data_IF_410815001453
#
_entry.id   IF_410815001453
#
_cell.length_a   1.000
_cell.length_b   1.000
_cell.length_c   1.000
_cell.angle_alpha   90.00
_cell.angle_beta   90.00
_cell.angle_gamma   90.00
#
_symmetry.space_group_name_H-M   'P 1'
#
loop_
_entity.id
_entity.type
_entity.pdbx_description
1 polymer ?
#
# COMPACT_ATOMS: atom_id res chain seq x y z
N UNK A 1 1.43 -16.11 -23.83
CA UNK A 1 -0.20 -15.82 -24.06
C UNK A 1 -0.31 -15.86 -23.19
N UNK A 2 -0.78 -14.75 -22.64
CA UNK A 2 -1.30 -14.76 -20.92
C UNK A 2 -2.84 -15.49 -20.91
N UNK A 3 -3.07 -15.77 -20.81
CA UNK A 3 -4.70 -16.64 -20.22
C UNK A 3 -5.62 -15.92 -19.83
N UNK A 4 -6.74 -15.79 -20.64
CA UNK A 4 -7.54 -14.63 -20.61
C UNK A 4 -8.37 -14.82 -18.92
N UNK A 5 -8.43 -16.14 -18.33
CA UNK A 5 -8.95 -16.14 -17.15
C UNK A 5 -7.83 -15.10 -16.07
N UNK A 6 -6.29 -15.58 -16.55
CA UNK A 6 -5.53 -15.10 -15.77
C UNK A 6 -4.95 -13.25 -16.06
N UNK A 7 -5.68 -13.21 -16.88
CA UNK A 7 -5.83 -11.43 -17.19
C UNK A 7 -7.07 -10.98 -16.40
N UNK A 8 -8.31 -11.30 -16.69
CA UNK A 8 -9.13 -10.96 -15.82
C UNK A 8 -8.70 -11.07 -14.30
N UNK A 9 -8.13 -11.86 -13.38
CA UNK A 9 -8.11 -12.45 -12.37
C UNK A 9 -6.92 -11.36 -11.54
N UNK A 10 -6.51 -10.98 -12.91
CA UNK A 10 -4.97 -9.61 -12.65
C UNK A 10 -5.59 -8.60 -12.55
N UNK A 11 -6.30 -8.65 -13.05
CA UNK A 11 -7.60 -7.08 -13.58
C UNK A 11 -8.43 -7.30 -12.23
N UNK A 12 -8.83 -7.80 -11.52
CA UNK A 12 -9.83 -8.04 -10.62
C UNK A 12 -9.02 -7.54 -9.27
N UNK A 13 -8.34 -8.30 -9.35
CA UNK A 13 -7.18 -8.69 -8.05
C UNK A 13 -6.81 -7.16 -7.73
N UNK A 14 -6.26 -6.90 -9.09
CA UNK A 14 -5.00 -5.27 -8.89
C UNK A 14 -6.73 -4.16 -8.61
N UNK A 15 -7.47 -4.23 -8.82
CA UNK A 15 -9.03 -3.18 -8.72
C UNK A 15 -9.13 -3.45 -7.15
N UNK A 16 -9.07 -4.25 -6.50
CA UNK A 16 -9.41 -4.89 -5.25
C UNK A 16 -8.48 -4.53 -4.28
N UNK A 17 -6.92 -5.02 -4.51
CA UNK A 17 -6.13 -5.03 -3.59
C UNK A 17 -4.47 -4.50 -4.61
N UNK A 18 -4.02 -3.19 -4.78
CA UNK A 18 -3.04 -2.68 -5.41
C UNK A 18 -2.17 -3.55 -5.43
N UNK A 19 -0.93 -3.99 -6.20
CA UNK A 19 0.28 -4.90 -6.86
C UNK A 19 0.69 -3.97 -5.01
N UNK A 20 0.82 -4.76 -3.88
CA UNK A 20 1.49 -4.10 -3.30
C UNK A 20 3.05 -3.67 -3.38
N UNK A 21 3.51 -4.48 -4.18
CA UNK A 21 5.19 -4.60 -4.65
C UNK A 21 5.17 -3.68 -5.33
N UNK A 22 4.15 -2.71 -6.42
CA UNK A 22 3.98 -1.87 -7.14
C UNK A 22 3.60 -0.80 -6.63
N UNK A 23 2.98 -0.72 -5.48
CA UNK A 23 2.60 0.93 -4.55
C UNK A 23 3.80 0.95 -3.57
N UNK A 24 4.27 -0.36 -3.34
CA UNK A 24 5.18 0.26 -2.44
C UNK A 24 6.44 1.27 -2.89
N UNK A 25 7.22 0.44 -4.00
CA UNK A 25 8.28 0.90 -4.94
C UNK A 25 7.68 2.52 -5.65
N UNK A 26 6.53 2.82 -5.85
CA UNK A 26 5.98 4.06 -6.12
C UNK A 26 5.95 5.22 -4.97
N UNK A 27 5.48 4.57 -3.98
CA UNK A 27 5.44 5.54 -2.59
C UNK A 27 6.14 5.73 -2.12
N UNK A 28 6.76 4.28 -1.31
CA UNK A 28 7.68 4.26 -0.27
C UNK A 28 9.01 4.93 -0.58
N UNK A 29 9.57 5.66 -0.15
CA UNK A 29 11.08 6.05 -0.33
C UNK A 29 11.25 6.81 0.87
N UNK A 30 12.96 6.41 0.91
CA UNK A 30 13.34 6.97 2.10
C UNK A 30 13.74 8.59 1.46
N UNK A 31 13.24 9.57 2.57
CA UNK A 31 14.13 10.98 2.31
C UNK A 31 15.56 11.15 2.36
N UNK A 32 16.06 10.98 1.30
CA UNK A 32 18.16 11.76 1.52
C UNK A 32 18.17 12.21 2.20
N UNK A 33 17.19 13.84 2.27
CA UNK A 33 17.66 14.97 2.54
C UNK A 33 17.19 15.35 4.07
N UNK A 34 17.01 14.07 5.01
CA UNK A 34 17.32 13.89 6.11
C UNK A 34 18.40 13.52 6.63
N UNK A 35 19.10 14.77 7.09
CA UNK A 35 20.71 14.11 7.93
C UNK A 35 20.80 12.99 8.93
N UNK A 36 19.90 13.55 9.95
CA UNK A 36 19.84 12.28 10.80
C UNK A 36 19.21 10.80 10.60
N UNK A 37 20.26 10.02 10.94
CA UNK A 37 20.17 8.61 10.59
C UNK A 37 18.61 8.16 11.25
N UNK A 38 18.62 7.78 12.26
CA UNK A 38 17.37 7.75 12.81
C UNK A 38 15.87 8.26 13.00
N UNK A 39 16.07 9.26 12.34
CA UNK A 39 14.66 10.50 11.99
C UNK A 39 14.53 10.00 10.83
N UNK A 40 15.56 9.88 10.13
CA UNK A 40 15.14 9.32 8.50
C UNK A 40 14.66 7.93 8.39
N UNK A 41 15.11 7.09 9.16
CA UNK A 41 14.52 5.71 9.72
C UNK A 41 13.36 5.49 9.98
N UNK A 42 12.93 6.69 10.89
CA UNK A 42 11.54 6.64 11.56
C UNK A 42 10.83 7.44 10.93
N UNK A 43 10.86 8.22 9.54
CA UNK A 43 10.36 8.75 9.10
C UNK A 43 9.86 7.71 7.80
N UNK A 44 10.61 6.82 7.16
CA UNK A 44 10.42 5.89 6.93
C UNK A 44 9.41 4.54 7.04
N UNK A 45 9.63 4.64 8.23
CA UNK A 45 8.21 3.96 9.03
C UNK A 45 7.29 4.42 9.29
N UNK A 46 6.80 5.68 9.56
CA UNK A 46 5.74 6.49 9.65
C UNK A 46 4.88 6.11 8.13
N UNK A 47 5.87 6.73 6.83
CA UNK A 47 5.20 6.78 5.41
C UNK A 47 4.65 5.13 5.30
N UNK A 48 5.47 4.04 5.89
CA UNK A 48 4.62 2.98 5.34
C UNK A 48 3.27 2.46 5.99
N UNK A 49 3.51 3.36 7.28
CA UNK A 49 2.30 2.89 8.00
C UNK A 49 1.05 3.64 7.03
N UNK A 50 1.50 4.55 7.08
CA UNK A 50 0.51 5.47 6.74
C UNK A 50 0.07 4.84 5.19
N UNK A 51 0.96 4.38 4.44
CA UNK A 51 0.68 3.35 3.08
C UNK A 51 -0.58 2.30 3.44
N UNK A 52 -0.50 1.56 4.58
CA UNK A 52 -0.74 0.66 4.74
C UNK A 52 -2.13 0.87 5.34
N UNK A 53 -2.53 2.08 5.91
CA UNK A 53 -3.46 2.22 6.69
C UNK A 53 -4.47 3.11 5.37
N UNK A 54 -3.93 3.78 4.76
CA UNK A 54 -4.46 4.40 3.57
C UNK A 54 -5.02 2.81 2.67
N UNK A 55 -4.33 2.24 1.96
CA UNK A 55 -4.23 1.27 1.24
C UNK A 55 -4.97 -0.81 1.47
N UNK A 56 -4.39 -0.72 2.90
CA UNK A 56 -4.78 -1.76 3.70
C UNK A 56 -6.32 -2.09 3.35
N UNK A 57 -6.69 -3.52 3.46
CA UNK A 57 -8.35 -3.72 3.41
C UNK A 57 -9.34 -3.25 4.69
N UNK A 58 -8.63 -2.81 5.19
CA UNK A 58 -9.38 -1.57 6.37
C UNK A 58 -9.43 0.02 5.85
N UNK A 59 -8.86 0.18 5.26
CA UNK A 59 -9.39 1.27 4.60
C UNK A 59 -9.87 1.55 3.69
N UNK A 60 -10.24 0.49 2.26
CA UNK A 60 -10.82 -0.33 1.14
C UNK A 60 -12.02 -0.81 2.13
N UNK A 61 -12.22 -1.19 2.75
CA UNK A 61 -13.38 -1.66 3.92
C UNK A 61 -13.72 -0.59 5.02
N UNK A 62 -14.48 0.47 4.02
CA UNK A 62 -14.62 2.08 4.82
C UNK A 62 -15.47 1.12 6.24
N UNK A 63 -14.83 1.62 7.37
CA UNK A 63 -15.11 1.45 8.65
C UNK A 63 -16.18 0.58 9.11
N UNK A 64 -16.07 -0.65 9.37
CA UNK A 64 -17.16 -1.34 9.65
C UNK A 64 -17.98 -1.09 10.61
N UNK A 65 -19.44 -0.49 10.43
CA UNK A 65 -20.54 0.33 11.12
C UNK A 65 -20.41 -0.78 12.53
N UNK A 66 -19.87 0.25 13.74
CA UNK A 66 -20.64 -0.99 15.11
C UNK A 66 -21.53 -1.01 14.84
N UNK A 67 -21.71 -2.69 15.52
CA UNK A 67 -22.76 -3.53 15.41
C UNK A 67 -22.81 -2.77 17.00
N UNK A 68 -24.06 -2.57 17.16
CA UNK A 68 -24.84 -2.09 18.50
C UNK A 68 -24.59 -2.97 20.04
#
# INVERSE_FOLDING_TARGET
LVDPVQARCRTSKNEFVPDVTSLFRQQLKMDLSIDDCDAKIFRYYEDFNGIVEDNGPQGLTGAGEPDE
#
